data_IF_728643984607
#
_entry.id   IF_728643984607
#
_cell.length_a   1.000
_cell.length_b   1.000
_cell.length_c   1.000
_cell.angle_alpha   90.00
_cell.angle_beta   90.00
_cell.angle_gamma   90.00
#
_symmetry.space_group_name_H-M   'P 1'
#
loop_
_entity.id
_entity.type
_entity.pdbx_description
1 polymer ?
#
# COMPACT_ATOMS: atom_id res chain seq x y z
N UNK A 1 -19.80 4.83 -4.89
CA UNK A 1 -21.11 4.00 -5.83
C UNK A 1 -21.01 3.85 -7.30
N UNK A 2 -19.31 3.97 -7.48
CA UNK A 2 -19.23 3.53 -8.87
C UNK A 2 -18.62 1.97 -9.26
N UNK A 3 -17.68 1.37 -7.93
CA UNK A 3 -17.29 0.56 -8.03
C UNK A 3 -18.04 -0.31 -6.99
N UNK A 4 -18.54 0.03 -5.79
CA UNK A 4 -18.96 -0.95 -4.84
C UNK A 4 -20.64 -0.58 -4.81
N UNK A 5 -21.45 -1.66 -4.48
CA UNK A 5 -22.86 -1.38 -4.03
C UNK A 5 -23.11 -0.62 -3.03
N UNK A 6 -23.82 0.12 -2.64
CA UNK A 6 -23.96 1.09 -0.99
C UNK A 6 -24.09 -0.36 0.05
N UNK A 7 -24.71 -0.92 0.31
CA UNK A 7 -24.74 -1.88 0.53
C UNK A 7 -23.68 -2.39 1.45
N UNK A 8 -22.65 -2.97 0.46
CA UNK A 8 -21.59 -3.85 0.34
C UNK A 8 -20.41 -2.44 1.01
N UNK A 9 -20.20 -1.47 0.46
CA UNK A 9 -19.56 -0.35 1.45
C UNK A 9 -19.73 -0.38 2.55
N UNK A 10 -20.94 -0.45 3.20
CA UNK A 10 -21.23 -0.35 4.60
C UNK A 10 -20.27 -1.30 5.62
N UNK A 11 -20.00 -2.40 4.94
CA UNK A 11 -19.60 -3.57 5.57
C UNK A 11 -17.99 -3.23 5.64
N UNK A 12 -17.87 -2.40 4.94
CA UNK A 12 -16.18 -2.17 4.40
C UNK A 12 -15.22 -0.45 5.19
N UNK A 13 -14.51 -0.86 5.94
CA UNK A 13 -13.63 0.51 5.93
C UNK A 13 -13.53 1.39 4.91
N UNK A 14 -13.26 2.27 4.61
CA UNK A 14 -12.94 3.66 3.76
C UNK A 14 -11.69 3.15 2.49
N UNK A 15 -10.49 2.01 3.66
CA UNK A 15 -9.37 2.30 2.84
C UNK A 15 -9.95 0.32 2.03
N UNK A 16 -10.85 -0.10 2.42
CA UNK A 16 -11.23 -1.28 1.85
C UNK A 16 -11.91 -0.85 0.63
N UNK A 17 -12.67 0.04 0.47
CA UNK A 17 -13.20 0.39 -0.54
C UNK A 17 -12.72 1.19 -1.64
N UNK A 18 -11.54 1.56 -1.10
CA UNK A 18 -9.94 1.86 -2.48
C UNK A 18 -9.83 0.81 -2.89
N UNK A 19 -9.44 0.01 -2.21
CA UNK A 19 -8.70 -1.30 -2.87
C UNK A 19 -9.93 -1.53 -3.50
N UNK A 20 -10.82 -1.99 -3.52
CA UNK A 20 -11.81 -2.11 -4.26
C UNK A 20 -12.01 -1.86 -5.67
N UNK A 21 -12.07 -0.59 -5.20
CA UNK A 21 -11.97 0.44 -6.24
C UNK A 21 -10.84 0.03 -7.22
N UNK A 22 -9.71 0.43 -7.25
CA UNK A 22 -8.35 0.34 -7.79
C UNK A 22 -8.10 -1.68 -8.38
N UNK A 23 -8.06 -2.15 -7.31
CA UNK A 23 -8.41 -3.25 -7.91
C UNK A 23 -9.34 -3.16 -8.91
N UNK A 24 -10.31 -3.17 -8.89
CA UNK A 24 -11.29 -3.36 -10.23
C UNK A 24 -10.67 -2.63 -11.66
N UNK A 25 -10.24 -1.38 -11.81
CA UNK A 25 -9.58 -0.72 -12.80
C UNK A 25 -8.49 -1.23 -13.14
N UNK A 26 -7.53 -1.94 -11.71
CA UNK A 26 -6.70 -2.79 -12.44
C UNK A 26 -6.71 -4.30 -13.55
N UNK A 27 -7.92 -4.88 -12.60
CA UNK A 27 -7.97 -6.15 -13.42
C UNK A 27 -8.79 -5.94 -14.90
N UNK A 28 -9.76 -4.89 -14.82
CA UNK A 28 -10.06 -4.45 -16.47
C UNK A 28 -8.91 -3.94 -17.49
N UNK A 29 -7.74 -3.32 -16.53
CA UNK A 29 -6.87 -2.93 -17.97
C UNK A 29 -6.13 -3.39 -17.89
N UNK A 30 -6.11 -4.21 -17.06
CA UNK A 30 -5.06 -5.56 -17.05
C UNK A 30 -5.92 -6.79 -18.58
N UNK A 31 -7.14 -6.72 -18.91
CA UNK A 31 -7.41 -7.98 -19.61
C UNK A 31 -7.64 -9.00 -19.51
N UNK A 32 -7.50 -9.95 -18.17
CA UNK A 32 -7.43 -10.84 -17.71
C UNK A 32 -8.65 -11.32 -17.68
N UNK A 33 -8.93 -12.30 -18.65
CA UNK A 33 -10.09 -12.74 -18.80
C UNK A 33 -10.73 -13.69 -17.67
N UNK A 34 -11.04 -13.08 -16.25
CA UNK A 34 -11.06 -14.73 -15.17
C UNK A 34 -12.31 -15.48 -15.47
N UNK A 35 -12.89 -15.77 -16.82
CA UNK A 35 -13.80 -16.66 -16.61
C UNK A 35 -13.19 -17.75 -17.36
N UNK A 36 -12.08 -17.59 -17.94
CA UNK A 36 -11.38 -18.68 -18.73
C UNK A 36 -9.44 -19.04 -18.20
N UNK A 37 -9.71 -18.51 -16.98
CA UNK A 37 -7.94 -18.41 -16.18
C UNK A 37 -8.01 -19.55 -15.26
N UNK A 38 -6.88 -20.38 -14.81
CA UNK A 38 -6.90 -20.92 -13.47
C UNK A 38 -6.75 -20.09 -12.33
N UNK A 39 -7.92 -19.78 -11.74
CA UNK A 39 -8.12 -18.91 -10.38
C UNK A 39 -7.57 -19.38 -9.34
N UNK A 40 -7.02 -20.51 -9.26
CA UNK A 40 -6.18 -21.26 -8.29
C UNK A 40 -4.44 -21.04 -8.24
N UNK A 41 -4.82 -20.05 -9.37
CA UNK A 41 -3.28 -19.77 -9.99
C UNK A 41 -3.14 -17.91 -10.03
N UNK A 42 -3.99 -17.68 -9.60
CA UNK A 42 -4.22 -16.04 -9.30
C UNK A 42 -4.36 -15.82 -7.82
N UNK A 43 -4.10 -14.65 -7.37
CA UNK A 43 -3.52 -14.33 -5.75
C UNK A 43 -3.71 -13.11 -5.88
N UNK A 44 -3.57 -12.56 -4.76
CA UNK A 44 -4.12 -10.89 -4.13
C UNK A 44 -3.08 -10.74 -2.74
N UNK A 45 -2.23 -9.83 -3.27
CA UNK A 45 -1.13 -9.22 -1.91
C UNK A 45 -1.36 -8.03 -2.02
N UNK A 46 -2.45 -7.27 -1.10
CA UNK A 46 -2.52 -6.28 -1.18
C UNK A 46 -2.21 -5.30 0.43
N UNK A 47 -2.01 -4.52 0.81
CA UNK A 47 -1.33 -3.79 2.00
C UNK A 47 -2.15 -2.62 2.20
N UNK A 48 -2.13 -2.51 3.46
CA UNK A 48 -2.82 -1.13 4.61
C UNK A 48 -1.61 -0.88 5.45
N UNK A 49 -1.30 0.14 5.85
CA UNK A 49 0.06 0.18 6.63
C UNK A 49 -0.38 0.53 7.87
N UNK A 50 -1.75 0.72 7.96
CA UNK A 50 -2.89 1.09 9.61
C UNK A 50 -4.05 0.26 9.23
N UNK A 51 -4.50 0.63 7.98
CA UNK A 51 -5.76 -0.56 8.03
C UNK A 51 -7.22 0.49 8.03
N UNK A 52 -7.95 -0.34 9.41
CA UNK A 52 -9.35 -0.08 9.73
C UNK A 52 -9.39 1.03 10.28
N UNK A 53 -8.43 1.89 10.52
CA UNK A 53 -8.37 3.20 12.00
C UNK A 53 -9.75 4.11 11.89
N UNK A 54 -10.34 4.40 11.05
CA UNK A 54 -11.42 5.23 11.02
C UNK A 54 -12.58 3.85 11.97
N UNK A 55 -12.82 3.24 12.03
CA UNK A 55 -13.78 1.85 12.39
C UNK A 55 -13.57 1.85 13.53
N UNK A 56 -11.85 1.61 13.86
CA UNK A 56 -11.60 1.63 15.18
C UNK A 56 -12.03 2.70 16.30
N UNK A 57 -11.88 3.66 16.03
CA UNK A 57 -12.23 5.56 16.24
C UNK A 57 -13.19 5.46 17.12
N UNK A 58 -14.33 5.13 15.55
CA UNK A 58 -15.92 4.98 15.91
C UNK A 58 -16.41 3.71 16.77
N UNK A 59 -15.93 2.78 16.60
CA UNK A 59 -16.25 1.65 17.59
C UNK A 59 -15.82 1.81 18.94
N UNK A 60 -14.71 2.35 19.28
CA UNK A 60 -14.17 2.56 20.68
C UNK A 60 -14.49 4.05 21.50
N UNK A 61 -14.75 4.82 20.33
CA UNK A 61 -15.17 6.14 20.76
C UNK A 61 -16.65 6.08 21.41
N UNK A 62 -17.48 5.02 20.55
CA UNK A 62 -19.16 5.10 20.82
C UNK A 62 -19.11 3.86 21.88
N UNK A 63 -17.90 3.22 22.06
CA UNK A 63 -18.41 2.17 23.66
C UNK A 63 -17.68 3.03 24.89
N UNK A 64 -16.45 3.72 24.37
CA UNK A 64 -15.98 4.56 25.79
C UNK A 64 -16.90 5.87 26.22
N UNK A 65 -17.80 6.24 25.63
CA UNK A 65 -18.95 7.46 25.60
C UNK A 65 -20.08 6.61 26.10
N UNK A 66 -20.17 5.66 26.13
CA UNK A 66 -21.97 4.22 26.89
C UNK A 66 -21.41 3.06 27.19
N UNK A 67 -20.74 3.60 27.73
CA UNK A 67 -19.82 2.06 28.64
C UNK A 67 -21.04 1.09 29.20
N UNK A 68 -22.21 2.05 29.88
CA UNK A 68 -23.39 1.61 30.94
C UNK A 68 -23.99 0.75 29.78
N UNK A 69 -23.90 0.79 28.36
CA UNK A 69 -24.43 -0.03 27.57
C UNK A 69 -24.05 -1.53 27.41
N UNK A 70 -22.63 -1.90 27.73
CA UNK A 70 -21.92 -2.62 28.06
C UNK A 70 -21.13 -3.13 26.72
N UNK A 71 -20.21 -3.45 26.36
CA UNK A 71 -19.44 -3.91 25.35
C UNK A 71 -20.29 -3.98 24.04
N UNK A 72 -21.03 -3.52 23.36
CA UNK A 72 -21.86 -3.82 22.21
C UNK A 72 -20.80 -3.31 20.83
N UNK A 73 -20.67 -3.81 19.92
CA UNK A 73 -20.38 -3.10 19.02
C UNK A 73 -20.34 -3.35 17.63
N UNK A 74 -20.46 -3.19 16.11
CA UNK A 74 -21.02 -3.75 15.08
C UNK A 74 -20.38 -4.85 14.81
N UNK A 75 -20.92 -5.80 14.26
CA UNK A 75 -20.69 -7.49 14.06
C UNK A 75 -19.35 -7.43 12.55
N UNK A 76 -19.71 -6.19 12.02
CA UNK A 76 -17.71 -6.38 10.92
C UNK A 76 -17.23 -5.13 11.62
N UNK A 77 -17.34 -5.14 13.07
CA UNK A 77 -16.48 -4.39 13.19
C UNK A 77 -14.58 -4.60 12.93
N UNK A 78 -14.49 -5.94 13.66
CA UNK A 78 -12.79 -6.95 13.06
C UNK A 78 -12.75 -6.83 11.97
N UNK A 79 -13.88 -7.43 11.03
CA UNK A 79 -13.41 -7.44 9.34
C UNK A 79 -13.33 -6.39 8.62
N UNK A 80 -14.10 -5.04 9.46
CA UNK A 80 -13.58 -3.77 8.60
C UNK A 80 -12.07 -2.99 9.14
N UNK A 81 -11.89 -3.61 10.28
CA UNK A 81 -10.27 -2.66 11.13
C UNK A 81 -8.97 -3.61 10.63
N UNK A 82 -9.11 -5.30 10.56
CA UNK A 82 -7.80 -5.38 10.10
C UNK A 82 -7.34 -5.36 8.77
N UNK A 83 -6.30 -5.16 8.51
CA UNK A 83 -5.34 -5.24 7.55
C UNK A 83 -5.48 -5.70 6.33
N UNK A 84 -5.66 -7.06 5.97
CA UNK A 84 -5.73 -8.01 5.62
C UNK A 84 -7.00 -8.48 4.53
N UNK A 85 -8.04 -7.50 5.31
CA UNK A 85 -9.36 -8.16 4.86
C UNK A 85 -9.55 -7.55 3.17
N UNK A 86 -8.66 -6.29 2.57
CA UNK A 86 -8.60 -5.63 1.46
C UNK A 86 -8.55 -6.89 0.60
N UNK A 87 -6.99 -7.77 0.55
CA UNK A 87 -6.86 -8.82 0.31
C UNK A 87 -7.86 -9.65 0.20
N UNK A 88 -8.30 -9.74 0.92
CA UNK A 88 -9.64 -11.34 0.92
C UNK A 88 -11.12 -10.45 0.49
N UNK A 89 -11.51 -9.75 0.30
CA UNK A 89 -12.60 -8.81 -0.31
C UNK A 89 -12.28 -8.80 -1.95
N UNK A 90 -11.36 -8.54 -2.56
CA UNK A 90 -10.64 -8.49 -3.73
C UNK A 90 -10.39 -10.16 -4.39
N UNK A 91 -10.12 -10.74 -3.29
CA UNK A 91 -10.14 -12.05 -3.79
C UNK A 91 -11.82 -12.97 -3.87
N UNK A 92 -12.78 -12.50 -2.91
CA UNK A 92 -14.17 -12.75 -2.90
C UNK A 92 -14.48 -12.62 -3.77
N UNK A 93 -14.10 -10.86 -4.64
CA UNK A 93 -14.76 -10.51 -5.74
C UNK A 93 -14.66 -11.14 -7.14
N UNK A 94 -13.37 -11.68 -7.10
CA UNK A 94 -13.32 -12.28 -8.29
C UNK A 94 -13.17 -13.71 -8.38
N UNK A 95 -13.13 -14.38 -7.12
CA UNK A 95 -12.75 -16.09 -6.83
C UNK A 95 -11.65 -16.25 -6.91
N UNK A 96 -10.51 -15.70 -6.97
CA UNK A 96 -9.18 -15.85 -6.85
C UNK A 96 -8.70 -16.52 -5.84
N UNK A 97 -8.15 -17.66 -5.67
CA UNK A 97 -8.06 -19.05 -4.72
C UNK A 97 -6.47 -19.30 -4.80
N UNK A 98 -5.03 -17.97 -5.43
CA UNK A 98 -4.29 -18.15 -5.33
C UNK A 98 -3.43 -17.60 -3.88
N UNK A 99 -2.04 -17.10 -3.51
CA UNK A 99 -1.63 -16.68 -2.18
C UNK A 99 -2.75 -15.69 -1.67
N UNK A 100 -3.08 -15.48 -0.69
CA UNK A 100 -3.65 -14.09 -0.14
C UNK A 100 -3.45 -13.69 1.08
N UNK A 101 -3.03 -12.70 1.38
CA UNK A 101 -2.58 -11.91 2.33
C UNK A 101 -2.44 -10.22 2.51
N UNK A 102 -1.72 -9.75 3.31
CA UNK A 102 -1.36 -8.51 3.62
C UNK A 102 -0.02 -8.51 4.61
N UNK A 103 0.48 -7.37 3.42
CA UNK A 103 2.06 -6.72 3.77
C UNK A 103 1.83 -5.81 4.57
N UNK A 104 2.23 -5.51 5.68
CA UNK A 104 2.01 -4.19 7.34
C UNK A 104 3.73 -4.04 7.27
N UNK A 105 4.02 -2.91 6.89
CA UNK A 105 6.15 -2.13 6.29
C UNK A 105 5.75 -0.56 6.54
N UNK A 106 4.41 -0.35 7.44
CA UNK A 106 4.49 1.31 7.31
C UNK A 106 3.92 1.48 5.48
N UNK A 107 4.95 2.53 5.46
CA UNK A 107 5.07 3.54 4.12
C UNK A 107 5.56 2.43 2.87
N UNK A 108 6.47 1.50 3.43
CA UNK A 108 7.18 0.57 2.77
C UNK A 108 5.64 -0.41 2.06
N UNK A 109 4.29 -0.89 2.65
CA UNK A 109 3.72 -1.37 3.10
C UNK A 109 3.76 -2.08 1.35
N UNK A 110 2.75 -1.16 0.40
CA UNK A 110 2.58 -1.47 -1.15
C UNK A 110 3.77 -2.03 -1.66
N UNK A 111 4.91 -1.03 -1.70
CA UNK A 111 6.27 -2.17 -2.01
C UNK A 111 6.59 -3.23 -2.03
N UNK A 112 6.86 -3.45 -0.16
CA UNK A 112 6.66 -5.19 -0.21
C UNK A 112 5.92 -6.11 -0.60
N UNK A 113 4.17 -5.28 -0.80
CA UNK A 113 3.66 -6.43 -1.41
C UNK A 113 3.59 -7.00 -2.79
N UNK A 114 4.08 -5.54 -3.81
CA UNK A 114 5.01 -5.86 -5.10
C UNK A 114 5.80 -6.92 -5.08
N UNK A 115 6.52 -6.86 -4.19
CA UNK A 115 7.70 -7.10 -3.75
C UNK A 115 7.67 -8.86 -3.75
N UNK A 116 6.64 -9.17 -3.08
CA UNK A 116 6.63 -10.49 -2.70
C UNK A 116 5.31 -11.00 -3.84
N UNK A 117 4.27 -10.38 -4.89
CA UNK A 117 3.80 -10.62 -5.64
C UNK A 117 4.87 -11.25 -6.75
N UNK A 118 5.91 -10.13 -6.64
CA UNK A 118 7.13 -10.53 -8.25
C UNK A 118 7.80 -12.45 -7.70
N UNK A 119 8.42 -12.32 -6.46
CA UNK A 119 8.78 -13.20 -5.69
C UNK A 119 7.84 -14.79 -5.92
N UNK A 120 6.93 -14.59 -5.44
CA UNK A 120 6.43 -16.03 -5.55
C UNK A 120 5.68 -15.91 -7.29
N UNK A 121 5.43 -15.20 -8.31
CA UNK A 121 5.62 -15.27 -9.52
C UNK A 121 7.15 -15.86 -10.32
N UNK A 122 7.42 -15.53 -9.63
CA UNK A 122 8.90 -15.96 -9.87
C UNK A 122 9.23 -17.48 -9.66
N UNK A 123 8.99 -17.88 -8.44
CA UNK A 123 8.41 -19.27 -7.48
C UNK A 123 7.34 -20.24 -8.36
N UNK A 124 7.04 -19.42 -9.48
CA UNK A 124 5.63 -20.68 -9.99
C UNK A 124 4.76 -20.86 -8.93
N UNK A 125 4.27 -19.71 -8.09
CA UNK A 125 3.35 -20.32 -7.03
C UNK A 125 1.93 -19.36 -7.64
N UNK A 126 2.50 -18.50 -8.19
CA UNK A 126 1.25 -17.99 -8.85
C UNK A 126 1.50 -17.58 -10.38
N UNK A 127 0.31 -16.97 -11.16
CA UNK A 127 0.56 -16.69 -12.50
C UNK A 127 0.43 -15.30 -12.90
N UNK A 128 -0.48 -15.02 -11.95
CA UNK A 128 -0.77 -13.58 -11.59
C UNK A 128 -1.06 -13.03 -10.35
N UNK A 129 -1.41 -11.58 -10.29
CA UNK A 129 -1.54 -11.22 -8.39
C UNK A 129 -1.95 -9.96 -8.65
N UNK A 130 -2.98 -9.85 -8.15
CA UNK A 130 -3.32 -8.68 -7.90
C UNK A 130 -2.60 -7.76 -6.64
N UNK A 131 -2.04 -6.85 -6.80
CA UNK A 131 -1.03 -6.23 -5.77
C UNK A 131 -0.89 -4.77 -5.78
N UNK A 132 -0.78 -4.42 -4.31
CA UNK A 132 -0.84 -3.01 -4.15
C UNK A 132 -0.97 -2.29 -3.08
N UNK A 133 -1.66 -1.57 -2.71
CA UNK A 133 -1.98 -1.24 -1.12
C UNK A 133 -2.97 -0.08 -0.94
N UNK A 134 -3.84 0.22 -0.24
CA UNK A 134 -4.61 1.36 0.00
C UNK A 134 -4.36 2.02 1.72
N UNK A 135 -4.84 2.84 1.79
CA UNK A 135 -4.70 4.16 3.27
C UNK A 135 -5.70 4.94 3.59
N UNK A 136 -6.62 4.94 4.64
CA UNK A 136 -7.75 5.76 4.70
C UNK A 136 -7.51 6.57 5.93
N UNK A 137 -6.47 6.85 6.52
CA UNK A 137 -6.32 7.28 8.23
C UNK A 137 -6.18 8.72 8.63
N UNK A 138 -7.21 9.62 7.22
CA UNK A 138 -7.65 10.60 7.96
C UNK A 138 -8.82 10.87 8.47
N UNK A 139 -8.50 10.58 10.03
CA UNK A 139 -9.39 10.55 11.41
C UNK A 139 -8.79 10.99 12.01
N UNK A 140 -9.39 11.72 13.28
CA UNK A 140 -8.66 11.84 14.31
C UNK A 140 -7.84 11.62 15.14
N UNK A 141 -7.56 10.02 15.35
CA UNK A 141 -7.14 9.44 15.84
C UNK A 141 -5.74 9.53 14.70
N UNK A 142 -5.94 9.45 13.72
CA UNK A 142 -4.93 9.23 12.69
C UNK A 142 -3.80 10.67 12.39
N UNK A 143 -4.60 11.66 12.19
CA UNK A 143 -4.69 13.08 12.37
C UNK A 143 -3.61 13.12 13.94
N UNK A 144 -4.34 13.15 14.71
CA UNK A 144 -3.79 13.46 16.01
C UNK A 144 -2.68 12.66 16.37
N UNK A 145 -2.19 11.24 15.90
CA UNK A 145 -1.47 10.77 16.12
C UNK A 145 0.22 10.87 15.25
N UNK A 146 0.14 11.45 14.39
CA UNK A 146 0.91 12.39 12.93
C UNK A 146 1.55 13.65 14.03
N UNK A 147 0.52 14.26 14.49
CA UNK A 147 0.79 15.53 14.96
C UNK A 147 1.51 15.76 16.42
N UNK A 148 1.21 14.49 17.17
CA UNK A 148 1.95 14.40 18.15
C UNK A 148 3.65 13.96 17.96
N UNK A 149 4.01 13.46 17.20
CA UNK A 149 5.12 13.21 16.25
C UNK A 149 5.21 14.44 16.21
N UNK A 150 4.82 15.56 15.55
CA UNK A 150 5.37 16.72 15.13
C UNK A 150 5.72 16.52 13.44
N UNK A 151 5.19 15.12 12.46
CA UNK A 151 5.51 15.23 11.16
C UNK A 151 4.79 15.83 10.43
N UNK A 152 3.68 16.43 10.77
CA UNK A 152 2.39 17.24 9.28
C UNK A 152 3.04 18.84 9.68
N UNK A 153 2.83 19.20 8.31
CA UNK A 153 3.04 20.38 7.88
C UNK A 153 2.03 21.32 8.85
N UNK A 154 2.95 22.51 8.96
CA UNK A 154 1.61 23.38 10.14
C UNK A 154 1.12 24.36 8.97
N UNK A 155 1.49 24.59 7.86
CA UNK A 155 1.22 25.92 6.53
C UNK A 155 -0.38 25.61 6.52
N UNK A 156 -1.17 26.19 7.28
CA UNK A 156 -2.69 26.05 7.18
C UNK A 156 -3.11 27.51 6.66
N UNK A 157 -1.89 28.36 6.31
CA UNK A 157 -2.06 29.63 5.70
C UNK A 157 -2.61 29.60 4.03
N UNK A 158 -1.23 28.04 3.57
CA UNK A 158 -1.36 28.29 2.34
C UNK A 158 -1.51 26.74 1.89
N UNK A 159 -2.37 26.26 1.83
CA UNK A 159 -2.56 24.43 1.95
C UNK A 159 -2.07 23.72 0.77
N UNK A 160 -2.26 24.55 -0.45
CA UNK A 160 -1.88 23.94 -1.80
C UNK A 160 -0.68 24.10 -1.65
N UNK A 161 0.19 24.52 -1.19
CA UNK A 161 1.60 24.60 -1.21
C UNK A 161 2.33 24.07 0.26
N UNK A 162 1.90 23.92 0.91
CA UNK A 162 2.30 22.78 2.14
C UNK A 162 3.23 21.45 1.89
N UNK A 163 2.41 20.62 0.89
CA UNK A 163 3.70 19.92 0.69
C UNK A 163 4.52 19.98 -0.50
N UNK A 164 5.97 19.93 0.10
CA UNK A 164 6.30 20.74 -1.12
C UNK A 164 7.91 20.15 -0.68
N UNK A 165 8.20 18.86 -1.31
CA UNK A 165 9.52 17.74 -1.56
C UNK A 165 10.47 18.67 -1.81
N UNK A 166 12.08 18.56 -1.13
CA UNK A 166 13.13 19.38 -1.81
C UNK A 166 13.06 20.38 -1.83
N UNK A 167 11.88 20.97 -1.30
CA UNK A 167 11.99 22.88 -0.30
C UNK A 167 13.09 22.69 0.75
N UNK A 168 13.61 23.81 0.71
CA UNK A 168 14.70 24.11 1.89
C UNK A 168 13.64 24.49 2.75
N UNK A 169 12.29 25.09 2.77
CA UNK A 169 11.32 25.51 3.71
C UNK A 169 10.24 25.00 4.01
N UNK A 170 10.63 23.45 3.51
CA UNK A 170 9.52 22.08 4.05
C UNK A 170 9.67 22.06 5.69
N UNK A 171 8.53 21.66 6.29
CA UNK A 171 8.16 21.75 7.74
C UNK A 171 7.30 20.07 7.86
N UNK A 172 6.85 19.47 6.81
CA UNK A 172 6.19 18.18 7.07
C UNK A 172 5.64 17.55 6.18
N UNK A 173 4.56 16.44 6.26
CA UNK A 173 3.95 16.15 5.33
C UNK A 173 2.65 16.18 5.78
N UNK A 174 1.64 16.55 4.60
CA UNK A 174 0.14 16.08 4.44
C UNK A 174 -0.19 14.85 4.26
N UNK A 175 -1.44 14.71 5.45
CA UNK A 175 -2.24 13.10 4.89
C UNK A 175 -2.85 13.14 3.71
N UNK A 176 -2.60 11.98 2.82
CA UNK A 176 -3.59 11.61 1.88
C UNK A 176 -4.11 10.41 1.55
N UNK A 177 -5.30 10.26 1.41
CA UNK A 177 -6.25 8.70 1.59
C UNK A 177 -6.62 7.82 -0.27
N UNK A 178 -6.04 6.79 0.21
CA UNK A 178 -6.29 6.78 -1.78
C UNK A 178 -5.90 5.53 -2.00
N UNK A 179 -6.04 4.77 -3.19
CA UNK A 179 -5.24 3.25 -3.34
C UNK A 179 -4.56 3.17 -4.58
N UNK A 180 -3.18 2.34 -4.42
CA UNK A 180 -2.85 1.93 -5.89
C UNK A 180 -2.80 0.52 -6.21
N UNK A 181 -3.22 0.06 -7.55
CA UNK A 181 -2.70 -1.32 -7.67
C UNK A 181 -2.39 -1.52 -9.37
N UNK A 182 -1.36 -3.13 -8.93
CA UNK A 182 -1.31 -3.38 -10.39
C UNK A 182 -1.56 -4.82 -10.88
N UNK A 183 -1.61 -5.72 -12.01
CA UNK A 183 -1.86 -6.69 -12.10
C UNK A 183 -0.42 -7.12 -12.50
N UNK A 184 0.49 -7.79 -11.38
CA UNK A 184 1.51 -8.66 -11.73
C UNK A 184 1.30 -10.05 -12.34
N UNK A 185 2.06 -10.19 -13.41
CA UNK A 185 1.69 -11.91 -14.68
C UNK A 185 3.42 -12.50 -14.85
N UNK A 186 3.08 -13.92 -14.78
CA UNK A 186 4.30 -14.51 -15.49
C UNK A 186 4.22 -13.87 -17.14
N UNK A 187 5.57 -13.77 -17.17
CA UNK A 187 5.75 -12.87 -18.89
C UNK A 187 5.32 -13.88 -19.83
N UNK A 188 5.47 -15.19 -20.32
CA UNK A 188 4.84 -15.96 -21.02
C UNK A 188 3.49 -16.04 -20.95
N UNK A 189 3.10 -16.33 -19.50
CA UNK A 189 1.70 -16.17 -19.56
C UNK A 189 0.87 -14.27 -20.50
N UNK A 190 1.30 -14.10 -19.85
CA UNK A 190 0.80 -12.85 -20.50
C UNK A 190 1.48 -13.00 -21.99
N UNK A 191 2.72 -12.88 -22.60
CA UNK A 191 2.50 -13.09 -24.01
C UNK A 191 1.30 -14.05 -24.77
N UNK A 192 1.09 -14.90 -24.00
CA UNK A 192 0.02 -16.12 -24.55
C UNK A 192 -1.24 -15.62 -24.86
N UNK A 193 -1.57 -14.83 -24.19
CA UNK A 193 -2.99 -14.38 -24.12
C UNK A 193 -3.03 -12.60 -24.79
N UNK A 194 -1.89 -11.98 -25.43
CA UNK A 194 -1.51 -11.35 -26.07
C UNK A 194 -1.97 -9.55 -25.06
N UNK A 195 -1.35 -10.02 -23.83
CA UNK A 195 -1.74 -8.96 -23.11
C UNK A 195 -0.79 -7.44 -23.33
N UNK A 196 -1.76 -6.60 -22.94
CA UNK A 196 -0.53 -5.35 -22.85
C UNK A 196 0.24 -4.99 -21.57
N UNK A 197 1.49 -5.51 -21.79
CA UNK A 197 2.64 -5.54 -21.09
C UNK A 197 3.29 -4.07 -20.92
N UNK A 198 2.85 -3.38 -19.53
CA UNK A 198 3.24 -1.87 -19.76
C UNK A 198 4.94 -1.50 -19.06
N UNK A 199 5.30 -2.69 -18.42
CA UNK A 199 6.65 -3.05 -17.65
C UNK A 199 7.35 -4.27 -17.36
N UNK A 200 8.57 -4.62 -17.26
CA UNK A 200 9.11 -5.68 -16.41
C UNK A 200 9.17 -5.06 -14.97
N UNK A 201 9.02 -5.75 -14.19
CA UNK A 201 10.10 -5.73 -12.65
C UNK A 201 10.72 -6.74 -12.71
N UNK A 202 12.18 -6.06 -12.82
CA UNK A 202 13.80 -6.77 -13.18
C UNK A 202 14.13 -7.26 -11.80
N UNK A 203 13.51 -6.76 -10.67
CA UNK A 203 14.03 -6.89 -9.40
C UNK A 203 13.55 -6.13 -8.45
N UNK A 204 14.24 -6.87 -6.72
CA UNK A 204 13.54 -6.32 -5.70
C UNK A 204 14.40 -6.27 -4.33
N UNK A 205 14.66 -5.06 -4.06
CA UNK A 205 15.62 -5.24 -2.75
C UNK A 205 14.38 -4.62 -1.56
N UNK A 206 15.18 -5.37 -0.12
CA UNK A 206 14.45 -5.05 1.19
C UNK A 206 15.89 -5.33 2.13
N UNK A 207 15.61 -4.02 3.15
CA UNK A 207 16.75 -3.58 3.76
C UNK A 207 16.10 -3.12 5.01
N UNK A 208 17.11 -2.97 6.47
CA UNK A 208 16.39 -2.25 7.41
C UNK A 208 17.43 -1.14 8.08
N UNK A 209 16.90 0.05 8.38
CA UNK A 209 17.84 1.10 8.99
C UNK A 209 18.71 0.43 10.61
N UNK A 210 18.20 -0.51 11.63
CA UNK A 210 18.65 -0.79 12.18
C UNK A 210 18.91 0.14 13.57
N UNK A 211 18.24 1.32 13.55
CA UNK A 211 18.77 2.62 14.06
C UNK A 211 17.91 3.38 14.97
N UNK A 212 16.81 3.63 14.52
CA UNK A 212 15.97 4.46 15.08
C UNK A 212 14.78 3.57 14.99
N UNK A 213 13.58 4.32 15.78
CA UNK A 213 12.15 3.77 15.69
C UNK A 213 11.58 4.70 14.35
N UNK A 214 12.24 6.08 14.00
CA UNK A 214 11.39 6.86 13.06
C UNK A 214 12.58 7.18 12.49
N UNK A 215 13.38 7.40 12.72
CA UNK A 215 14.73 8.65 12.06
C UNK A 215 15.51 7.85 11.02
N UNK A 216 15.75 7.70 9.85
CA UNK A 216 17.06 7.00 8.58
C UNK A 216 18.26 7.15 9.43
N UNK A 217 19.13 6.28 9.57
CA UNK A 217 19.77 6.33 9.59
C UNK A 217 21.10 7.51 8.82
N UNK A 218 21.90 7.98 9.88
CA UNK A 218 22.28 9.25 9.47
C UNK A 218 23.53 9.18 8.25
N UNK A 219 23.90 8.03 7.74
CA UNK A 219 24.83 7.63 6.37
C UNK A 219 23.66 7.32 5.23
N UNK A 220 22.24 7.04 5.27
CA UNK A 220 21.78 6.70 4.17
C UNK A 220 21.70 5.01 4.12
N UNK A 221 22.28 4.63 5.05
CA UNK A 221 22.68 2.98 5.07
C UNK A 221 21.86 1.97 4.80
N UNK A 222 20.49 1.89 5.00
CA UNK A 222 19.26 1.47 4.87
C UNK A 222 18.85 1.51 3.34
N UNK A 223 18.63 2.98 2.61
CA UNK A 223 18.33 3.33 1.59
C UNK A 223 19.39 2.57 0.51
N UNK A 224 20.87 3.09 0.88
CA UNK A 224 22.05 2.70 0.22
C UNK A 224 21.83 0.92 -0.04
N UNK A 225 21.70 0.09 0.70
CA UNK A 225 21.44 -0.92 0.80
C UNK A 225 20.64 -1.72 0.11
N UNK A 226 18.79 -1.33 0.12
CA UNK A 226 17.48 -1.22 -0.39
C UNK A 226 17.89 -0.92 -2.31
N UNK A 227 18.74 0.17 -2.44
CA UNK A 227 18.56 0.28 -3.73
C UNK A 227 19.66 -0.71 -4.24
N UNK A 228 20.75 -1.09 -3.46
CA UNK A 228 21.99 -2.23 -3.96
C UNK A 228 21.06 -3.78 -4.02
N UNK A 229 20.84 -4.19 -2.70
CA UNK A 229 19.66 -5.37 -3.53
C UNK A 229 18.99 -5.37 -4.23
N UNK A 230 18.11 -4.35 -4.68
CA UNK A 230 17.11 -4.16 -6.18
C UNK A 230 17.88 -4.31 -7.23
N UNK A 231 19.16 -3.89 -7.17
CA UNK A 231 20.00 -4.04 -8.52
C UNK A 231 20.41 -5.12 -8.84
N UNK A 232 20.79 -5.64 -7.54
CA UNK A 232 21.74 -7.16 -7.71
C UNK A 232 20.63 -8.05 -7.70
N UNK A 233 19.37 -7.91 -7.57
CA UNK A 233 18.41 -9.20 -7.60
C UNK A 233 17.98 -8.86 -9.15
N UNK A 234 17.86 -7.50 -10.03
CA UNK A 234 17.98 -7.30 -11.43
C UNK A 234 18.98 -7.59 -12.22
N UNK A 235 20.16 -8.39 -11.75
CA UNK A 235 21.53 -7.76 -12.20
C UNK A 235 21.47 -6.93 -13.23
N UNK A 236 21.30 -5.33 -12.76
CA UNK A 236 21.94 -4.46 -13.26
C UNK A 236 22.82 -3.48 -12.79
N UNK A 237 23.63 -2.67 -13.23
CA UNK A 237 24.26 -1.84 -12.71
C UNK A 237 23.68 -0.42 -12.29
N UNK A 238 24.05 0.68 -11.18
CA UNK A 238 23.80 1.74 -11.10
C UNK A 238 23.62 3.05 -12.36
N UNK A 239 24.52 2.78 -13.47
CA UNK A 239 24.68 3.35 -14.60
C UNK A 239 23.63 3.40 -15.81
N UNK A 240 22.69 2.03 -15.69
CA UNK A 240 21.50 1.60 -15.98
C UNK A 240 19.94 1.71 -15.75
N UNK A 241 20.29 3.02 -14.36
CA UNK A 241 19.27 3.67 -13.83
C UNK A 241 18.91 5.30 -14.21
N UNK A 242 17.74 5.18 -15.13
CA UNK A 242 17.37 6.92 -15.19
C UNK A 242 16.84 7.57 -14.34
N UNK A 243 15.92 6.70 -13.55
CA UNK A 243 15.24 7.34 -12.96
C UNK A 243 15.13 6.70 -11.42
N UNK A 244 14.84 7.99 -10.40
CA UNK A 244 14.96 6.72 -8.62
C UNK A 244 13.09 8.10 -7.86
N UNK A 245 11.97 6.98 -8.12
CA UNK A 245 11.42 7.75 -7.23
C UNK A 245 11.32 7.84 -5.90
N UNK A 246 11.14 8.72 -4.80
CA UNK A 246 11.96 8.47 -3.96
C UNK A 246 10.62 8.81 -2.64
N UNK A 247 11.02 8.56 -1.76
CA UNK A 247 9.58 8.47 -0.55
C UNK A 247 9.10 10.10 -0.67
N UNK A 248 9.75 11.15 -0.38
CA UNK A 248 9.50 12.67 -0.83
C UNK A 248 8.58 12.93 0.28
N UNK A 249 8.13 12.88 1.45
CA UNK A 249 7.32 13.22 2.49
C UNK A 249 7.24 14.53 2.47
N UNK A 250 8.23 15.24 2.38
CA UNK A 250 8.13 16.61 3.09
C UNK A 250 8.65 16.73 4.16
N UNK A 251 9.07 15.98 4.69
CA UNK A 251 9.44 16.04 6.44
C UNK A 251 11.28 16.37 6.17
N UNK A 252 11.66 16.85 7.39
CA UNK A 252 13.09 17.73 7.12
C UNK A 252 13.83 16.50 6.91
N UNK A 253 13.83 15.12 7.78
CA UNK A 253 14.34 14.04 7.76
C UNK A 253 14.82 13.31 6.64
N UNK A 254 13.57 13.52 5.28
CA UNK A 254 13.34 12.70 4.24
C UNK A 254 14.39 12.85 3.07
N UNK A 255 15.28 13.90 3.32
CA UNK A 255 16.13 14.28 1.98
C UNK A 255 17.89 14.63 2.30
N UNK A 256 17.99 14.39 3.49
CA UNK A 256 19.49 14.25 4.24
C UNK A 256 20.51 13.11 3.27
N UNK A 257 19.74 12.02 3.21
CA UNK A 257 20.78 10.73 2.62
C UNK A 257 20.66 10.66 1.32
N UNK A 258 20.00 11.09 0.40
CA UNK A 258 20.09 11.30 -1.23
C UNK A 258 21.24 11.73 -1.79
N UNK A 259 21.95 12.37 -1.62
CA UNK A 259 23.59 12.33 -2.16
C UNK A 259 24.17 11.37 -2.72
N UNK A 260 23.84 10.40 -3.42
CA UNK A 260 24.46 9.51 -4.19
C UNK A 260 26.23 10.06 -4.60
#
# INVERSE_FOLDING_TARGET
NQYIDRKEARKMDLYTQYAIGVAKQAVEDSGLDVENEDLNKIGVIFGAGIGGIRTFEEEAGNYALHKENGPKFNPFFIPKMISDIAAGQISILYGFHGPNYATCSACATSTNAIADAFNLIRLGKANAIVSGGSEAAIAACGVGGFNAMHALSTRNDSPETASRPFSASRDGFIMGEGGGCLVLEELEHAKARGAKIYAEVAGVGMSADAHHLTASHPEGLGAKLVMRNALEDAEMKPEEVDYINVHGTSTPVSYTHLTL
#
